data_IF_410989025801
#
_entry.id   IF_410989025801
#
_cell.length_a   1.000
_cell.length_b   1.000
_cell.length_c   1.000
_cell.angle_alpha   90.00
_cell.angle_beta   90.00
_cell.angle_gamma   90.00
#
_symmetry.space_group_name_H-M   'P 1'
#
loop_
_entity.id
_entity.type
_entity.pdbx_description
1 polymer ?
#
# COMPACT_ATOMS: atom_id res chain seq x y z
N UNK A 1 16.23 1.25 -26.00
CA UNK A 1 17.21 0.95 -24.96
C UNK A 1 17.07 1.95 -24.20
N UNK A 2 16.05 2.02 -22.65
CA UNK A 2 16.38 2.63 -21.80
C UNK A 2 17.65 2.77 -20.95
N UNK A 3 18.27 4.14 -21.09
CA UNK A 3 19.76 4.16 -20.41
C UNK A 3 19.45 3.80 -19.02
N UNK A 4 20.27 3.27 -18.79
CA UNK A 4 20.31 3.36 -16.80
C UNK A 4 20.71 4.33 -16.72
N UNK A 5 19.94 4.80 -15.56
CA UNK A 5 20.55 5.90 -14.44
C UNK A 5 22.39 6.62 -14.31
N UNK A 6 22.78 5.36 -14.35
CA UNK A 6 24.32 5.38 -14.07
C UNK A 6 25.07 5.82 -15.55
N UNK A 7 24.24 5.72 -16.23
CA UNK A 7 24.94 5.99 -17.94
C UNK A 7 23.79 7.42 -18.39
N UNK A 8 23.15 7.92 -17.83
CA UNK A 8 22.29 9.11 -18.75
C UNK A 8 22.05 10.06 -17.64
N UNK A 9 23.33 11.17 -17.48
CA UNK A 9 23.37 12.16 -16.35
C UNK A 9 22.18 12.64 -16.08
N UNK A 10 20.98 12.88 -17.75
CA UNK A 10 19.53 13.48 -17.47
C UNK A 10 18.62 12.71 -16.75
N UNK A 11 18.72 11.54 -16.48
CA UNK A 11 18.01 10.05 -16.14
C UNK A 11 17.09 11.20 -15.15
N UNK A 12 16.19 11.30 -14.74
CA UNK A 12 14.57 11.61 -13.94
C UNK A 12 13.67 10.19 -13.77
N UNK A 13 13.29 10.22 -12.55
CA UNK A 13 12.82 9.19 -12.19
C UNK A 13 10.99 10.14 -11.70
N UNK A 14 10.33 9.99 -12.53
CA UNK A 14 9.35 10.63 -12.29
C UNK A 14 8.08 9.71 -10.67
N UNK A 15 7.54 10.50 -10.08
CA UNK A 15 6.93 9.77 -8.77
C UNK A 15 6.05 10.99 -8.98
N UNK A 16 4.22 9.87 -9.34
CA UNK A 16 3.00 10.50 -9.12
C UNK A 16 2.58 10.00 -7.71
N UNK A 17 2.75 11.65 -6.93
CA UNK A 17 2.08 11.50 -5.49
C UNK A 17 3.18 11.86 -4.89
N UNK A 18 2.86 12.92 -4.04
CA UNK A 18 3.97 12.97 -3.12
C UNK A 18 4.06 13.18 -2.09
N UNK A 19 3.39 12.16 -0.94
CA UNK A 19 2.92 11.50 -0.13
C UNK A 19 4.03 10.90 1.04
N UNK A 20 3.35 10.37 1.84
CA UNK A 20 4.64 9.52 2.73
C UNK A 20 5.59 8.50 2.35
N UNK A 21 4.74 7.85 0.91
CA UNK A 21 5.24 6.81 0.19
C UNK A 21 6.22 7.34 -0.58
N UNK A 22 5.63 8.33 -1.43
CA UNK A 22 6.46 9.13 -2.32
C UNK A 22 7.67 9.83 -1.83
N UNK A 23 7.93 10.48 -0.44
CA UNK A 23 9.05 10.64 0.32
C UNK A 23 10.17 9.29 0.73
N UNK A 24 9.80 8.23 0.93
CA UNK A 24 10.51 6.86 1.17
C UNK A 24 11.09 6.83 -0.22
N UNK A 25 10.31 6.41 -1.32
CA UNK A 25 10.76 6.32 -3.30
C UNK A 25 11.80 7.28 -3.34
N UNK A 26 11.22 8.62 -2.96
CA UNK A 26 12.63 9.84 -3.06
C UNK A 26 13.67 9.35 -2.42
N UNK A 27 13.72 8.94 -1.06
CA UNK A 27 14.83 8.87 -0.19
C UNK A 27 15.61 7.35 -0.51
N UNK A 28 14.76 6.42 -1.22
CA UNK A 28 15.64 5.16 -1.63
C UNK A 28 16.68 5.77 -3.00
N UNK A 29 15.60 6.29 -4.24
CA UNK A 29 16.49 6.91 -5.45
C UNK A 29 17.14 7.80 -5.39
N UNK A 30 17.18 8.46 -4.21
CA UNK A 30 18.48 9.63 -3.61
C UNK A 30 19.78 8.60 -2.85
N UNK A 31 19.71 7.43 -2.54
CA UNK A 31 20.72 6.94 -2.34
C UNK A 31 21.22 5.96 -3.10
N UNK A 32 20.73 5.89 -4.47
CA UNK A 32 21.53 6.16 -5.38
C UNK A 32 22.31 7.02 -6.36
N UNK A 33 21.87 8.49 -5.77
CA UNK A 33 21.95 9.66 -6.81
C UNK A 33 21.02 9.78 -8.21
N UNK A 34 20.03 9.20 -8.12
CA UNK A 34 19.08 9.10 -8.73
C UNK A 34 18.16 10.58 -8.45
N UNK A 35 18.23 11.21 -9.88
CA UNK A 35 17.26 12.17 -9.90
C UNK A 35 15.88 12.03 -10.11
N UNK A 36 14.97 12.85 -9.06
CA UNK A 36 13.48 12.50 -8.94
C UNK A 36 12.49 14.37 -8.47
N UNK A 37 11.64 13.94 -10.34
CA UNK A 37 10.54 14.45 -10.38
C UNK A 37 9.02 13.91 -9.14
N UNK A 38 8.98 15.28 -8.79
CA UNK A 38 7.46 15.02 -7.99
C UNK A 38 6.07 15.62 -8.53
N UNK A 39 5.45 14.56 -8.49
CA UNK A 39 3.58 15.61 -8.75
C UNK A 39 3.04 15.10 -8.08
N UNK A 40 2.18 16.47 -7.37
CA UNK A 40 1.20 16.44 -6.24
C UNK A 40 0.35 17.85 -6.05
N UNK A 41 -0.71 17.18 -6.23
CA UNK A 41 -1.88 18.71 -5.92
C UNK A 41 -1.32 19.68 -4.55
N UNK A 42 -0.86 19.09 -3.18
CA UNK A 42 -0.65 19.30 -2.09
C UNK A 42 0.44 20.08 -2.03
N UNK A 43 0.40 22.06 -1.49
CA UNK A 43 1.52 22.50 -1.83
C UNK A 43 2.73 22.00 -0.67
N UNK A 44 2.17 21.78 0.72
CA UNK A 44 3.50 21.29 1.34
C UNK A 44 3.25 19.69 1.72
N UNK A 45 3.25 18.83 0.16
CA UNK A 45 3.50 17.14 -0.06
C UNK A 45 4.59 16.78 0.32
N UNK A 46 4.84 15.58 1.76
CA UNK A 46 6.07 15.23 2.22
C UNK A 46 7.21 15.12 1.10
N UNK A 47 6.95 14.73 -0.09
CA UNK A 47 8.37 14.51 -0.74
C UNK A 47 8.54 15.85 -1.42
N UNK A 48 8.20 16.98 -1.44
CA UNK A 48 8.53 18.22 -1.88
C UNK A 48 10.02 18.41 -1.59
N UNK A 49 10.64 18.51 -0.16
CA UNK A 49 11.92 19.15 0.24
C UNK A 49 12.46 17.95 -0.01
N UNK A 50 12.58 16.84 -1.06
CA UNK A 50 13.56 16.36 -1.49
C UNK A 50 13.93 16.09 -3.00
N UNK A 51 13.07 16.24 -3.63
CA UNK A 51 12.70 16.08 -5.01
C UNK A 51 13.58 17.58 -5.65
N UNK A 52 14.28 17.20 -6.94
CA UNK A 52 15.22 17.73 -7.64
C UNK A 52 14.01 18.66 -8.36
N UNK A 53 12.48 18.41 -8.74
CA UNK A 53 11.58 18.92 -9.60
C UNK A 53 10.48 18.66 -8.54
N UNK A 54 9.54 19.66 -8.13
CA UNK A 54 8.40 19.64 -8.00
C UNK A 54 7.45 19.83 -8.93
N UNK A 55 6.36 19.49 -8.88
CA UNK A 55 5.00 19.99 -9.47
C UNK A 55 3.73 20.16 -8.56
N UNK A 56 3.21 21.53 -8.93
CA UNK A 56 1.94 20.72 -8.79
C UNK A 56 0.71 20.45 -10.09
N UNK A 57 -0.26 19.94 -9.23
CA UNK A 57 -1.15 18.86 -10.17
C UNK A 57 -1.86 18.74 -9.86
N UNK A 58 -3.44 18.22 -10.52
CA UNK A 58 -4.36 16.97 -10.02
C UNK A 58 -4.12 15.88 -10.45
N UNK A 59 -3.54 14.20 -9.73
CA UNK A 59 -3.28 13.47 -10.34
C UNK A 59 -4.32 12.64 -11.20
N UNK A 60 -5.05 13.26 -10.77
CA UNK A 60 -6.94 12.17 -11.53
C UNK A 60 -7.06 13.04 -13.12
N UNK A 61 -6.29 14.19 -13.57
CA UNK A 61 -6.02 15.01 -14.68
C UNK A 61 -5.29 14.12 -15.86
N UNK A 62 -5.81 13.92 -16.91
CA UNK A 62 -4.95 13.15 -17.65
C UNK A 62 -3.46 14.38 -18.36
N UNK A 63 -4.16 15.36 -19.01
CA UNK A 63 -2.89 16.26 -19.46
C UNK A 63 -1.88 16.58 -18.50
N UNK A 64 -2.37 16.61 -17.03
CA UNK A 64 -1.11 16.75 -16.31
C UNK A 64 -0.38 15.96 -16.04
N UNK A 65 -0.76 14.30 -15.91
CA UNK A 65 0.10 13.43 -15.70
C UNK A 65 0.93 13.16 -16.94
N UNK A 66 0.19 13.36 -18.15
CA UNK A 66 1.31 13.38 -19.40
C UNK A 66 2.08 14.29 -19.35
N UNK A 67 1.91 15.65 -19.29
CA UNK A 67 2.77 16.64 -19.28
C UNK A 67 4.09 16.26 -18.66
N UNK A 68 3.78 15.56 -16.87
CA UNK A 68 4.64 15.34 -15.95
C UNK A 68 5.72 14.37 -16.33
N UNK A 69 5.23 13.39 -16.48
CA UNK A 69 5.54 12.16 -16.96
C UNK A 69 6.41 12.26 -18.55
N UNK A 70 6.43 12.77 -19.54
CA UNK A 70 7.00 13.41 -20.79
C UNK A 70 8.54 14.00 -20.22
N UNK A 71 8.55 14.76 -19.63
CA UNK A 71 9.67 15.18 -18.94
C UNK A 71 10.49 13.85 -17.71
N UNK A 72 9.97 12.88 -17.58
CA UNK A 72 10.70 11.78 -17.10
C UNK A 72 11.25 10.59 -17.55
N UNK A 73 12.02 10.00 -17.15
CA UNK A 73 13.13 8.59 -18.20
C UNK A 73 12.00 7.50 -17.70
N UNK A 74 11.13 7.32 -16.93
CA UNK A 74 10.50 6.64 -16.09
C UNK A 74 9.43 7.29 -15.16
N UNK A 75 8.21 6.45 -14.81
CA UNK A 75 7.53 7.16 -13.84
C UNK A 75 7.05 5.72 -12.62
N UNK A 76 6.76 6.04 -11.26
CA UNK A 76 5.99 5.73 -10.32
C UNK A 76 5.06 5.88 -9.78
N UNK A 77 4.33 5.30 -9.20
CA UNK A 77 3.07 5.64 -8.52
C UNK A 77 3.50 5.07 -6.81
N UNK A 78 2.59 6.74 -5.90
CA UNK A 78 2.76 6.38 -4.58
C UNK A 78 1.37 5.85 -4.31
N UNK A 79 0.30 6.25 -4.84
CA UNK A 79 -1.48 5.93 -5.07
C UNK A 79 -1.86 5.22 -6.09
N UNK A 80 -3.10 4.87 -5.97
CA UNK A 80 -3.92 4.50 -7.00
C UNK A 80 -4.76 5.78 -7.60
N UNK A 81 -5.18 6.65 -7.26
CA UNK A 81 -5.74 7.71 -7.82
C UNK A 81 -5.22 8.31 -8.23
N UNK A 82 -4.69 7.79 -9.57
CA UNK A 82 -4.01 8.53 -10.80
C UNK A 82 -4.72 8.05 -12.30
N UNK A 83 -4.49 8.88 -13.12
CA UNK A 83 -5.09 9.08 -14.32
C UNK A 83 -4.35 8.05 -15.26
N UNK A 84 -5.17 7.12 -15.09
CA UNK A 84 -4.47 5.30 -15.77
C UNK A 84 -4.44 5.32 -17.52
N UNK A 85 -5.36 5.68 -18.21
CA UNK A 85 -4.79 6.55 -19.17
C UNK A 85 -4.04 7.34 -20.11
N UNK A 86 -3.85 8.48 -19.08
CA UNK A 86 -1.94 9.05 -19.18
C UNK A 86 -1.29 8.09 -19.00
N UNK A 87 -1.26 7.38 -17.99
CA UNK A 87 0.12 6.24 -17.65
C UNK A 87 0.13 5.45 -19.22
N UNK A 88 -0.77 5.14 -19.77
CA UNK A 88 -1.26 4.39 -21.07
C UNK A 88 -0.29 5.10 -22.29
N UNK A 89 -0.71 6.39 -22.27
CA UNK A 89 -0.22 7.41 -23.78
C UNK A 89 1.24 7.29 -23.01
N UNK A 90 1.52 7.15 -21.61
CA UNK A 90 3.03 7.74 -21.51
C UNK A 90 4.06 6.17 -22.09
N UNK A 91 3.49 5.12 -21.85
CA UNK A 91 4.13 3.63 -22.37
C UNK A 91 4.13 3.75 -24.01
N UNK A 92 2.81 3.91 -24.71
CA UNK A 92 2.59 4.24 -25.71
C UNK A 92 3.66 5.50 -26.74
N UNK A 93 4.25 5.98 -25.96
CA UNK A 93 5.40 7.22 -26.29
C UNK A 93 7.05 6.72 -25.87
N UNK A 94 6.76 5.51 -25.07
CA UNK A 94 7.83 4.81 -24.90
C UNK A 94 8.63 5.22 -23.40
N UNK A 95 7.77 5.73 -22.42
CA UNK A 95 8.14 6.13 -21.27
C UNK A 95 7.43 5.33 -20.34
N UNK A 96 8.22 4.07 -19.91
CA UNK A 96 7.54 3.22 -19.15
C UNK A 96 7.08 3.54 -17.83
N UNK A 97 5.90 3.06 -16.87
CA UNK A 97 5.02 3.56 -16.19
C UNK A 97 5.20 2.06 -15.27
N UNK A 98 5.37 2.62 -14.11
CA UNK A 98 5.01 1.35 -12.74
C UNK A 98 4.23 1.59 -11.56
N UNK A 99 3.00 0.76 -11.52
CA UNK A 99 2.98 -0.39 -12.77
C UNK A 99 2.51 0.43 -13.86
N UNK A 100 2.09 -0.78 -15.41
CA UNK A 100 1.61 0.04 -16.26
C UNK A 100 0.39 0.58 -16.05
N UNK A 101 -0.39 1.38 -16.93
CA UNK A 101 -1.20 1.76 -16.80
C UNK A 101 -2.39 1.09 -16.87
N UNK A 102 -2.62 0.04 -17.71
CA UNK A 102 -3.56 -1.23 -17.91
C UNK A 102 -3.75 -2.10 -16.94
N UNK A 103 -2.46 -2.22 -15.96
CA UNK A 103 -2.88 -2.43 -14.59
C UNK A 103 -3.02 -2.27 -13.50
N UNK A 104 -3.35 -0.41 -13.40
CA UNK A 104 -3.59 0.05 -12.46
C UNK A 104 -4.98 0.24 -12.64
N UNK A 105 -5.42 0.22 -13.93
CA UNK A 105 -6.63 0.28 -14.59
C UNK A 105 -7.87 -1.03 -14.13
N UNK A 106 -7.16 -2.23 -13.73
CA UNK A 106 -7.70 -3.46 -12.81
C UNK A 106 -7.68 -2.67 -11.73
N UNK A 107 -6.51 -2.70 -10.92
CA UNK A 107 -6.84 -2.55 -9.76
C UNK A 107 -7.19 -1.23 -9.04
N UNK A 108 -7.07 -0.22 -9.82
CA UNK A 108 -8.11 1.11 -8.55
C UNK A 108 -9.67 0.85 -8.61
N UNK A 109 -9.64 -0.27 -9.22
CA UNK A 109 -11.47 -0.27 -9.17
C UNK A 109 -11.24 -2.16 -8.37
N UNK A 110 -12.22 -2.29 -7.38
CA UNK A 110 -12.18 -3.15 -6.45
C UNK A 110 -13.08 -4.57 -6.97
N UNK A 111 -14.18 -4.03 -7.99
CA UNK A 111 -15.11 -4.79 -9.06
C UNK A 111 -14.03 -5.36 -10.11
N UNK A 112 -13.22 -4.46 -10.22
CA UNK A 112 -12.40 -5.37 -11.73
C UNK A 112 -11.39 -6.06 -10.87
N UNK A 113 -11.33 -5.48 -9.79
CA UNK A 113 -9.73 -6.34 -9.35
C UNK A 113 -10.23 -7.99 -8.93
N UNK A 114 -11.79 -7.80 -7.82
CA UNK A 114 -11.89 -9.01 -7.76
C UNK A 114 -12.52 -10.23 -8.94
N UNK A 115 -13.21 -9.27 -10.30
CA UNK A 115 -13.52 -10.28 -11.11
C UNK A 115 -12.19 -10.96 -11.67
N UNK A 116 -10.83 -10.29 -11.84
CA UNK A 116 -9.60 -10.55 -12.51
C UNK A 116 -9.22 -11.73 -11.70
N UNK A 117 -9.46 -11.70 -10.25
CA UNK A 117 -9.15 -12.66 -9.00
C UNK A 117 -9.74 -14.14 -9.83
N UNK A 118 -11.21 -14.09 -9.98
CA UNK A 118 -11.67 -14.95 -10.77
C UNK A 118 -11.41 -15.56 -11.76
N UNK A 119 -11.13 -14.98 -12.68
CA UNK A 119 -10.96 -15.03 -14.24
C UNK A 119 -9.69 -16.15 -13.89
N UNK A 120 -8.78 -15.47 -13.33
CA UNK A 120 -7.45 -16.68 -13.24
C UNK A 120 -7.08 -17.47 -11.99
N UNK A 121 -8.62 -17.76 -11.46
CA UNK A 121 -8.12 -19.07 -10.67
C UNK A 121 -7.40 -18.56 -9.27
N UNK A 122 -7.97 -17.45 -9.18
CA UNK A 122 -7.04 -16.92 -7.88
C UNK A 122 -7.67 -16.83 -6.65
N UNK A 123 -7.88 -17.62 -5.36
CA UNK A 123 -8.80 -17.82 -4.44
C UNK A 123 -8.90 -15.88 -3.82
N UNK A 124 -10.62 -16.08 -4.12
CA UNK A 124 -10.56 -14.33 -3.36
C UNK A 124 -12.43 -15.53 -2.63
N UNK A 125 -12.48 -14.48 -1.57
CA UNK A 125 -14.36 -14.39 -0.64
C UNK A 125 -15.25 -14.24 -1.86
N UNK A 126 -16.20 -15.01 -1.75
CA UNK A 126 -17.25 -15.36 -2.45
C UNK A 126 -18.37 -13.70 -3.07
N UNK A 127 -17.99 -13.17 -4.31
CA UNK A 127 -18.52 -11.90 -4.53
C UNK A 127 -19.53 -11.57 -5.39
N UNK A 128 -20.09 -10.56 -5.28
CA UNK A 128 -21.25 -9.96 -6.59
C UNK A 128 -21.05 -8.66 -6.64
N UNK A 129 -20.69 -8.58 -7.91
CA UNK A 129 -20.83 -6.63 -8.24
C UNK A 129 -21.90 -6.60 -8.58
N UNK A 130 -22.26 -5.70 -8.11
CA UNK A 130 -23.26 -4.61 -8.46
C UNK A 130 -23.51 -3.04 -9.21
N UNK A 131 -23.99 -3.04 -10.47
CA UNK A 131 -24.21 -1.51 -11.15
C UNK A 131 -24.62 -0.15 -10.20
N UNK A 132 -25.28 -0.80 -9.47
CA UNK A 132 -26.14 -0.10 -7.74
C UNK A 132 -26.53 -0.49 -6.71
N UNK A 133 -26.81 0.88 -5.79
CA UNK A 133 -26.92 -0.70 -4.46
C UNK A 133 -28.55 -0.86 -4.58
N UNK A 134 -29.40 -0.07 -5.55
CA UNK A 134 -30.90 -0.62 -5.92
C UNK A 134 -30.68 -2.26 -6.06
N UNK A 135 -29.74 -2.06 -7.11
CA UNK A 135 -29.15 -3.88 -7.98
C UNK A 135 -29.43 -4.99 -6.86
N UNK A 136 -28.15 -3.99 -5.93
CA UNK A 136 -27.92 -5.21 -4.34
C UNK A 136 -28.98 -5.32 -3.55
N UNK A 137 -29.85 -4.38 -3.59
CA UNK A 137 -30.95 -4.23 -2.96
C UNK A 137 -32.25 -5.76 -3.29
N UNK A 138 -32.56 -5.62 -4.52
CA UNK A 138 -33.12 -5.96 -5.80
C UNK A 138 -33.01 -7.73 -5.16
N UNK A 139 -31.12 -7.92 -5.21
CA UNK A 139 -31.21 -9.16 -5.14
C UNK A 139 -30.72 -9.88 -3.51
N UNK A 140 -30.97 -8.93 -2.99
CA UNK A 140 -31.18 -9.22 -1.62
C UNK A 140 -32.46 -9.74 -1.07
N UNK A 141 -33.30 -9.07 -1.49
CA UNK A 141 -35.01 -9.45 -1.73
C UNK A 141 -35.29 -10.58 -2.27
N UNK A 142 -34.28 -11.04 -2.73
CA UNK A 142 -34.74 -12.09 -3.88
C UNK A 142 -34.25 -13.22 -2.71
N UNK A 143 -33.08 -13.51 -1.71
CA UNK A 143 -32.95 -14.26 -0.70
C UNK A 143 -31.18 -13.84 -1.31
N UNK A 144 -30.37 -13.37 -2.06
CA UNK A 144 -29.24 -13.07 -2.19
C UNK A 144 -28.23 -12.36 -0.62
N UNK A 145 -27.11 -12.72 -0.76
CA UNK A 145 -26.75 -11.82 0.65
C UNK A 145 -26.84 -11.62 2.04
N UNK A 146 -27.56 -12.86 2.84
CA UNK A 146 -28.11 -12.95 3.82
C UNK A 146 -26.70 -12.10 5.10
N UNK A 147 -27.77 -11.45 5.98
CA UNK A 147 -26.65 -10.85 7.37
C UNK A 147 -26.03 -11.78 7.82
N UNK A 148 -24.58 -11.73 8.29
CA UNK A 148 -23.64 -10.72 7.88
C UNK A 148 -23.10 -11.02 6.41
N UNK A 149 -23.03 -9.80 5.56
CA UNK A 149 -21.96 -9.87 4.76
C UNK A 149 -21.27 -8.64 4.92
N UNK A 150 -20.37 -8.34 4.00
CA UNK A 150 -19.33 -7.64 3.24
C UNK A 150 -19.58 -6.47 2.27
N UNK A 151 -20.02 -5.03 2.39
CA UNK A 151 -20.31 -4.18 1.33
C UNK A 151 -19.04 -3.32 0.73
N UNK A 152 -18.52 -3.28 -0.08
CA UNK A 152 -17.15 -2.36 -0.58
C UNK A 152 -17.78 -1.84 -1.76
N UNK A 153 -18.04 -0.56 -1.74
CA UNK A 153 -17.28 0.43 -3.15
C UNK A 153 -16.26 0.14 -4.10
N UNK A 154 -16.56 -0.04 -5.25
CA UNK A 154 -16.17 -0.88 -6.33
C UNK A 154 -14.46 0.55 -6.15
N UNK A 155 -14.58 2.08 -6.08
CA UNK A 155 -14.17 2.80 -6.49
C UNK A 155 -13.51 3.86 -5.41
N UNK A 156 -12.61 4.10 -4.67
CA UNK A 156 -12.78 5.74 -3.79
C UNK A 156 -12.12 4.97 -2.14
N UNK A 157 -12.35 3.50 -2.17
CA UNK A 157 -11.90 3.31 -0.85
C UNK A 157 -10.22 3.13 -0.34
N UNK A 158 -9.99 3.69 0.86
CA UNK A 158 -8.61 3.46 1.21
C UNK A 158 -8.44 3.55 2.48
N UNK A 159 -7.88 2.56 3.45
CA UNK A 159 -7.54 2.74 4.70
C UNK A 159 -9.01 2.59 5.46
N UNK A 160 -9.60 1.55 4.98
CA UNK A 160 -11.09 1.44 5.61
C UNK A 160 -12.23 1.85 5.16
N UNK A 161 -11.77 3.06 4.12
CA UNK A 161 -12.85 3.73 3.72
C UNK A 161 -14.03 3.23 2.45
N UNK A 162 -15.28 3.07 2.14
CA UNK A 162 -15.74 2.67 1.21
C UNK A 162 -16.03 1.11 1.70
N UNK A 163 -15.41 0.42 2.70
CA UNK A 163 -16.11 -0.79 3.59
C UNK A 163 -16.66 -1.22 4.40
N UNK A 164 -18.07 -1.78 4.41
CA UNK A 164 -18.58 -1.75 5.67
C UNK A 164 -19.21 -3.31 5.62
N UNK A 165 -18.63 -3.59 6.67
CA UNK A 165 -19.52 -4.75 7.43
C UNK A 165 -20.73 -4.86 7.92
N UNK A 166 -22.02 -5.04 6.94
CA UNK A 166 -23.20 -5.54 7.22
C UNK A 166 -23.83 -6.42 8.29
N UNK A 167 -24.74 -5.75 9.33
CA UNK A 167 -24.40 -6.91 10.59
C UNK A 167 -26.09 -6.95 10.61
N UNK A 168 -27.05 -5.40 9.96
CA UNK A 168 -28.37 -5.06 10.47
C UNK A 168 -28.91 -4.94 9.02
N UNK A 169 -30.30 -4.86 8.93
CA UNK A 169 -31.12 -4.55 7.63
C UNK A 169 -30.88 -2.47 7.96
N UNK A 170 -31.00 -1.99 9.09
CA UNK A 170 -30.58 -0.32 8.68
C UNK A 170 -29.15 -0.65 8.31
N UNK A 171 -28.02 -0.95 8.63
CA UNK A 171 -26.68 -0.66 8.07
C UNK A 171 -27.10 -1.13 6.41
N UNK A 172 -27.17 -1.76 6.23
CA UNK A 172 -27.80 -2.45 4.63
C UNK A 172 -28.46 -1.29 3.81
N UNK A 173 -29.98 -0.70 4.34
CA UNK A 173 -30.31 0.04 4.27
C UNK A 173 -29.54 1.81 3.87
N UNK A 174 -28.39 1.92 4.91
CA UNK A 174 -27.61 3.18 5.25
C UNK A 174 -26.39 3.12 3.91
N UNK A 175 -25.88 1.91 3.23
CA UNK A 175 -25.13 1.69 2.23
C UNK A 175 -25.56 3.22 1.06
N UNK A 176 -23.98 3.75 0.84
CA UNK A 176 -24.01 4.57 -0.05
C UNK A 176 -24.20 4.08 -1.51
N UNK A 177 -25.00 4.96 -2.57
CA UNK A 177 -25.33 4.67 -4.12
C UNK A 177 -24.04 4.42 -4.71
N UNK A 178 -23.64 3.74 -5.86
CA UNK A 178 -22.91 3.35 -7.25
C UNK A 178 -22.36 2.16 -6.89
N UNK A 179 -21.50 1.98 -7.85
CA UNK A 179 -21.06 0.34 -8.22
C UNK A 179 -20.35 -0.27 -6.94
N UNK A 180 -20.28 -1.10 -6.53
CA UNK A 180 -20.35 -1.70 -5.46
C UNK A 180 -20.49 -3.31 -5.60
N UNK A 181 -19.68 -3.91 -4.15
CA UNK A 181 -19.60 -5.22 -4.42
C UNK A 181 -20.24 -6.01 -3.02
N UNK A 182 -20.76 -6.97 -3.27
CA UNK A 182 -21.00 -7.66 -1.87
C UNK A 182 -20.25 -8.80 -1.63
N UNK A 183 -19.60 -9.18 -0.36
CA UNK A 183 -18.80 -10.36 -0.11
C UNK A 183 -18.67 -11.09 0.78
N UNK A 184 -18.99 -12.25 0.69
CA UNK A 184 -18.75 -13.15 1.71
C UNK A 184 -17.81 -12.96 2.67
N UNK A 185 -18.63 -12.80 4.02
CA UNK A 185 -17.85 -12.21 5.66
C UNK A 185 -16.42 -13.42 5.92
N UNK A 186 -15.86 -13.80 5.74
CA UNK A 186 -14.69 -14.66 6.20
C UNK A 186 -14.32 -15.42 7.89
N UNK A 187 -14.47 -16.46 7.92
CA UNK A 187 -14.78 -16.59 9.17
C UNK A 187 -12.84 -16.17 9.63
N UNK A 188 -12.24 -15.15 10.03
CA UNK A 188 -11.02 -14.99 9.73
C UNK A 188 -9.98 -15.21 11.04
N UNK A 189 -9.08 -15.85 10.75
CA UNK A 189 -8.19 -16.11 12.09
C UNK A 189 -7.08 -14.93 11.89
N UNK A 190 -6.38 -14.88 10.83
CA UNK A 190 -5.29 -13.97 10.47
C UNK A 190 -5.25 -12.94 9.15
N UNK A 191 -4.65 -12.03 9.32
CA UNK A 191 -4.54 -11.00 8.19
C UNK A 191 -3.13 -11.31 7.86
N UNK A 192 -2.97 -11.07 6.51
CA UNK A 192 -1.15 -11.18 6.04
C UNK A 192 -0.99 -10.50 4.20
N UNK A 193 0.24 -9.91 4.55
CA UNK A 193 0.45 -9.92 3.30
C UNK A 193 1.86 -9.88 2.67
N UNK A 194 2.13 -9.90 1.68
CA UNK A 194 3.24 -10.37 0.48
C UNK A 194 3.45 -9.09 -0.60
N UNK A 195 4.78 -8.35 -0.14
CA UNK A 195 5.31 -7.95 -1.27
C UNK A 195 5.61 -8.51 -2.53
N UNK A 196 6.06 -8.59 -3.72
CA UNK A 196 6.60 -8.74 -4.84
C UNK A 196 6.86 -7.60 -5.64
N UNK A 197 8.04 -7.45 -6.18
CA UNK A 197 8.98 -6.74 -6.84
C UNK A 197 9.22 -7.78 -8.40
N UNK A 198 8.98 -6.98 -9.54
CA UNK A 198 9.28 -7.40 -10.45
C UNK A 198 9.70 -6.65 -11.72
N UNK A 199 11.00 -6.96 -12.52
CA UNK A 199 11.32 -5.94 -13.86
C UNK A 199 10.75 -6.33 -14.95
N UNK A 200 11.20 -5.82 -15.53
CA UNK A 200 10.65 -5.71 -17.10
C UNK A 200 11.41 -7.02 -18.12
N UNK A 201 12.36 -7.69 -17.11
CA UNK A 201 13.30 -8.89 -18.04
C UNK A 201 12.53 -9.73 -17.46
N UNK A 202 11.51 -9.74 -16.13
CA UNK A 202 10.79 -10.74 -15.70
C UNK A 202 11.34 -11.28 -14.32
N UNK A 203 12.36 -10.87 -14.08
CA UNK A 203 13.34 -11.25 -12.63
C UNK A 203 12.43 -11.11 -11.60
N UNK A 204 11.81 -11.30 -10.37
CA UNK A 204 11.13 -11.42 -9.13
C UNK A 204 12.03 -11.57 -8.02
N UNK A 205 11.49 -10.98 -6.72
CA UNK A 205 11.77 -10.72 -5.86
C UNK A 205 10.59 -10.44 -4.95
N UNK A 206 10.37 -11.81 -4.37
CA UNK A 206 9.07 -11.91 -3.09
C UNK A 206 9.54 -11.86 -1.29
N UNK A 207 9.09 -10.81 -1.12
CA UNK A 207 9.16 -10.56 0.33
C UNK A 207 8.95 -11.57 1.42
N UNK A 208 9.19 -12.08 2.75
CA UNK A 208 8.57 -12.78 3.55
C UNK A 208 7.52 -12.59 3.72
N UNK A 209 6.59 -13.22 4.22
CA UNK A 209 5.13 -13.28 4.78
C UNK A 209 4.95 -12.59 6.08
N UNK A 210 4.17 -11.43 6.27
CA UNK A 210 4.18 -10.61 7.47
C UNK A 210 2.63 -10.83 8.39
N UNK A 211 2.77 -11.01 9.11
CA UNK A 211 1.53 -10.72 10.11
C UNK A 211 0.35 -9.30 10.18
N UNK A 212 -0.14 -9.02 10.19
CA UNK A 212 -1.37 -7.70 10.27
C UNK A 212 -2.09 -7.45 10.81
N UNK A 213 -1.89 -6.81 12.25
CA UNK A 213 -2.64 -6.99 13.24
C UNK A 213 -3.51 -5.62 13.46
N UNK A 214 -4.81 -5.41 13.26
CA UNK A 214 -5.55 -4.40 13.18
C UNK A 214 -6.33 -3.73 14.22
N UNK A 215 -6.10 -2.33 14.30
CA UNK A 215 -6.97 -1.99 15.67
C UNK A 215 -8.45 -1.87 15.83
N UNK A 216 -9.05 -2.35 16.85
CA UNK A 216 -10.19 -3.06 17.19
C UNK A 216 -11.39 -2.22 16.23
N UNK A 217 -10.94 -1.33 16.48
CA UNK A 217 -12.50 -0.50 16.31
C UNK A 217 -11.95 0.95 15.20
N UNK A 218 -10.76 1.27 14.71
CA UNK A 218 -10.30 1.97 13.57
C UNK A 218 -9.94 1.53 12.46
N UNK A 219 -10.68 0.12 11.99
CA UNK A 219 -10.34 -0.80 11.09
C UNK A 219 -8.90 -0.35 10.05
N UNK A 220 -7.66 0.06 10.98
CA UNK A 220 -6.66 0.14 10.39
C UNK A 220 -5.54 -0.45 10.77
N UNK A 221 -4.81 -1.03 10.31
CA UNK A 221 -3.47 -1.62 10.62
C UNK A 221 -2.57 -0.99 11.93
N UNK A 222 -2.93 -1.50 13.00
CA UNK A 222 -1.66 -1.16 13.58
C UNK A 222 -0.36 -1.85 14.06
N UNK A 223 -0.09 -2.97 13.91
CA UNK A 223 1.11 -3.64 13.60
C UNK A 223 1.39 -4.58 12.41
N UNK A 224 2.28 -4.49 11.88
CA UNK A 224 2.81 -5.70 10.98
C UNK A 224 4.53 -6.35 11.48
N UNK A 225 4.26 -7.56 11.27
CA UNK A 225 5.24 -8.64 12.37
C UNK A 225 5.60 -9.35 11.42
N UNK A 226 6.61 -9.80 11.59
CA UNK A 226 8.11 -10.81 10.36
C UNK A 226 9.14 -11.62 11.53
N UNK A 227 9.02 -12.17 11.63
CA UNK A 227 8.41 -13.50 10.41
C UNK A 227 7.20 -13.68 11.43
N UNK A 228 5.73 -14.22 10.29
CA UNK A 228 4.72 -14.45 10.47
C UNK A 228 4.62 -15.74 11.21
N UNK A 229 3.26 -15.92 12.03
CA UNK A 229 2.49 -17.04 12.62
C UNK A 229 2.19 -18.45 11.79
N UNK A 230 2.05 -17.74 10.42
CA UNK A 230 1.79 -19.10 9.55
C UNK A 230 2.81 -20.29 9.32
N UNK A 231 1.80 -21.45 9.23
CA UNK A 231 3.12 -22.31 8.91
C UNK A 231 3.90 -22.05 7.93
N UNK A 232 5.34 -22.70 7.74
CA UNK A 232 5.63 -22.68 6.82
C UNK A 232 5.22 -22.72 5.17
N UNK A 233 4.56 -24.00 5.06
CA UNK A 233 3.75 -24.01 3.96
C UNK A 233 2.50 -23.09 3.50
N UNK A 234 1.75 -22.58 4.37
CA UNK A 234 0.71 -21.51 4.42
C UNK A 234 1.50 -20.47 3.92
N UNK A 235 2.72 -20.13 4.58
CA UNK A 235 3.81 -19.00 3.78
C UNK A 235 4.38 -18.73 2.73
N UNK A 236 4.39 -20.61 2.25
CA UNK A 236 4.80 -20.50 0.77
C UNK A 236 4.12 -20.86 -0.14
N UNK A 237 2.57 -21.00 0.26
CA UNK A 237 1.47 -20.87 -0.67
C UNK A 237 0.91 -19.73 -0.62
N UNK A 238 0.71 -18.86 0.29
CA UNK A 238 0.91 -17.07 0.27
C UNK A 238 1.86 -16.51 -0.62
N UNK A 239 3.03 -16.86 -0.63
CA UNK A 239 4.23 -16.16 -1.76
C UNK A 239 3.85 -16.78 -3.20
N UNK A 240 3.36 -17.87 -3.47
CA UNK A 240 3.55 -18.91 -4.32
C UNK A 240 2.07 -17.88 -5.34
N UNK A 241 0.93 -17.82 -4.61
CA UNK A 241 -0.29 -17.35 -4.90
C UNK A 241 -0.39 -15.49 -5.50
N UNK A 242 0.74 -14.88 -4.33
CA UNK A 242 1.23 -13.39 -4.52
C UNK A 242 2.13 -13.56 -5.90
N UNK A 243 3.22 -14.21 -6.11
CA UNK A 243 3.98 -14.55 -7.63
C UNK A 243 2.57 -14.45 -8.93
N UNK A 244 1.76 -15.68 -8.47
CA UNK A 244 0.54 -15.96 -9.33
C UNK A 244 0.15 -14.68 -10.04
N UNK A 245 -0.51 -13.88 -9.22
CA UNK A 245 -1.35 -12.50 -9.22
C UNK A 245 -0.40 -11.84 -10.00
N UNK A 246 1.07 -11.57 -9.84
CA UNK A 246 1.73 -10.80 -10.49
C UNK A 246 2.22 -11.19 -11.60
N UNK A 247 2.03 -12.39 -12.25
CA UNK A 247 2.40 -12.91 -13.43
C UNK A 247 1.29 -12.74 -14.40
N UNK A 248 0.11 -13.30 -13.45
CA UNK A 248 -1.27 -13.29 -14.44
C UNK A 248 -1.70 -11.73 -14.89
N UNK A 249 -1.45 -10.39 -13.94
CA UNK A 249 -1.29 -9.29 -14.48
C UNK A 249 -0.25 -8.62 -15.55
N UNK A 250 0.71 -9.19 -15.31
CA UNK A 250 1.90 -8.68 -16.06
C UNK A 250 2.12 -7.82 -15.39
N UNK A 251 2.43 -7.61 -14.61
CA UNK A 251 2.76 -6.31 -13.81
C UNK A 251 4.09 -6.58 -13.90
N UNK A 252 4.99 -5.11 -13.73
CA UNK A 252 6.02 -4.34 -13.62
C UNK A 252 6.22 -3.73 -13.00
N UNK A 253 6.86 -3.33 -11.91
CA UNK A 253 7.23 -2.25 -10.48
C UNK A 253 7.08 -3.44 -9.30
N UNK A 254 6.04 -3.20 -8.51
CA UNK A 254 5.87 -3.65 -7.13
C UNK A 254 4.47 -3.64 -6.52
N UNK A 255 4.24 -4.72 -6.38
CA UNK A 255 2.60 -5.33 -5.86
C UNK A 255 2.53 -5.88 -4.59
N UNK A 256 1.81 -4.98 -3.35
CA UNK A 256 1.61 -5.59 -2.11
C UNK A 256 0.63 -6.35 -2.40
N UNK A 257 -0.18 -7.93 -1.85
CA UNK A 257 -1.06 -8.31 -1.89
C UNK A 257 -1.15 -8.62 -0.31
N UNK A 258 -2.44 -8.25 -0.11
CA UNK A 258 -2.83 -8.74 1.43
C UNK A 258 -3.85 -9.89 1.02
N UNK A 259 -4.01 -11.08 2.30
CA UNK A 259 -4.67 -11.93 2.44
C UNK A 259 -5.38 -12.37 3.44
N UNK A 260 -6.59 -12.80 3.74
CA UNK A 260 -7.05 -13.19 4.88
C UNK A 260 -7.23 -14.92 4.82
N UNK A 261 -7.15 -14.88 5.82
CA UNK A 261 -6.14 -16.81 6.42
C UNK A 261 -7.66 -17.09 7.30
N UNK A 262 -8.49 -18.16 7.01
CA UNK A 262 -9.40 -18.32 7.48
C UNK A 262 -9.15 -19.44 8.85
N UNK A 263 -10.12 -19.65 9.82
CA UNK A 263 -9.72 -20.53 10.86
C UNK A 263 -9.69 -22.14 10.17
N UNK A 264 -10.09 -22.66 9.49
CA UNK A 264 -9.72 -23.51 8.76
C UNK A 264 -8.46 -23.14 7.55
N UNK A 265 -7.29 -22.40 7.84
CA UNK A 265 -6.31 -22.58 7.12
C UNK A 265 -6.18 -21.95 5.68
N UNK A 266 -7.75 -21.46 5.25
CA UNK A 266 -7.40 -21.45 3.68
C UNK A 266 -6.98 -19.70 3.08
N UNK A 267 -6.34 -19.41 2.09
CA UNK A 267 -5.90 -18.46 2.28
C UNK A 267 -6.67 -17.41 1.10
N UNK A 268 -7.01 -16.73 1.12
CA UNK A 268 -8.02 -15.74 0.91
C UNK A 268 -7.30 -14.34 0.09
N UNK A 269 -7.44 -14.03 -0.93
CA UNK A 269 -6.72 -12.52 -1.32
C UNK A 269 -7.90 -11.35 -1.33
N UNK A 270 -7.92 -10.66 -0.39
CA UNK A 270 -8.50 -9.59 0.25
C UNK A 270 -8.23 -8.31 -1.21
N UNK A 271 -7.02 -8.03 -1.57
CA UNK A 271 -6.96 -6.80 -2.11
C UNK A 271 -5.40 -6.70 -2.51
N UNK A 272 -5.22 -5.92 -3.79
CA UNK A 272 -3.95 -5.88 -4.04
C UNK A 272 -3.91 -4.25 -4.54
N UNK A 273 -2.17 -3.99 -4.08
CA UNK A 273 -1.77 -2.58 -4.34
C UNK A 273 -0.92 -2.37 -5.04
N UNK A 274 -0.86 -1.67 -6.22
CA UNK A 274 0.80 -1.47 -6.89
C UNK A 274 1.29 -0.68 -6.83
N UNK A 275 1.68 -0.69 -5.84
CA UNK A 275 2.85 0.13 -5.48
C UNK A 275 3.79 -0.09 -3.52
N UNK A 276 4.44 0.76 -3.16
CA UNK A 276 4.97 0.64 -1.64
C UNK A 276 3.68 0.38 -0.80
N UNK A 277 3.16 -0.58 0.27
CA UNK A 277 2.35 -0.71 1.06
C UNK A 277 3.04 -0.21 2.77
N UNK A 278 1.74 -0.05 3.19
CA UNK A 278 2.00 0.16 4.72
C UNK A 278 2.83 -1.19 5.67
N UNK A 279 2.36 -2.40 4.85
CA UNK A 279 2.00 -4.05 5.30
C UNK A 279 3.98 -4.28 4.94
N UNK A 280 4.50 -3.61 4.13
CA UNK A 280 6.25 -3.61 3.75
C UNK A 280 6.95 -2.28 4.51
N UNK A 281 6.77 -1.58 5.32
CA UNK A 281 7.78 -0.66 6.02
C UNK A 281 8.15 -0.59 6.50
N UNK A 282 8.63 -2.56 7.32
CA UNK A 282 9.09 -2.86 8.42
C UNK A 282 10.63 -3.10 7.24
N UNK A 283 10.25 -3.56 5.99
CA UNK A 283 11.49 -4.23 5.09
C UNK A 283 12.70 -2.64 5.01
N UNK A 284 12.53 -1.18 5.49
CA UNK A 284 13.50 -0.63 5.28
C UNK A 284 14.34 -0.84 6.57
N UNK A 285 13.88 -1.61 7.77
CA UNK A 285 15.27 -1.71 8.35
C UNK A 285 15.38 -2.96 8.92
N UNK A 286 14.86 -4.22 8.06
CA UNK A 286 15.43 -5.24 8.54
C UNK A 286 15.50 -6.56 7.40
N UNK A 287 15.54 -5.36 5.93
CA UNK A 287 16.02 -6.18 4.76
C UNK A 287 17.48 -5.31 4.16
N UNK A 288 17.68 -6.07 3.20
CA UNK A 288 18.87 -5.94 2.81
C UNK A 288 18.45 -4.74 1.95
N UNK A 289 17.62 -5.14 0.67
CA UNK A 289 17.09 -4.31 -0.18
C UNK A 289 15.52 -3.90 0.26
N UNK A 290 14.37 -2.90 0.82
CA UNK A 290 13.81 -2.49 0.99
C UNK A 290 12.79 -2.50 0.21
N UNK A 291 11.10 -2.44 -0.15
CA UNK A 291 10.43 -2.42 -0.51
C UNK A 291 9.99 -0.76 -1.66
N UNK A 292 10.66 0.06 -1.34
CA UNK A 292 10.98 1.18 -1.91
C UNK A 292 12.48 1.02 -3.16
N UNK A 293 13.68 0.72 -2.42
CA UNK A 293 14.36 0.48 -3.01
C UNK A 293 14.14 -0.53 -4.49
N UNK A 294 13.65 -1.87 -3.71
CA UNK A 294 12.79 -2.84 -5.18
C UNK A 294 12.63 -1.39 -6.32
N UNK A 295 10.97 -1.00 -5.90
CA UNK A 295 10.31 -0.28 -6.82
C UNK A 295 11.72 0.43 -7.71
N UNK A 296 11.95 0.95 -6.87
CA UNK A 296 12.69 2.23 -7.58
C UNK A 296 13.92 0.95 -9.05
N UNK A 297 14.47 0.16 -8.16
CA UNK A 297 15.66 -0.80 -8.76
C UNK A 297 14.68 -0.96 -10.07
N UNK A 298 13.66 -1.91 -9.85
CA UNK A 298 12.25 -2.47 -11.30
C UNK A 298 12.39 -1.16 -11.78
N UNK A 299 12.05 0.05 -11.85
CA UNK A 299 11.70 1.22 -12.28
C UNK A 299 12.88 1.88 -13.55
N UNK A 300 14.12 1.60 -12.83
CA UNK A 300 15.31 2.02 -12.92
C UNK A 300 16.11 0.85 -14.23
N UNK A 301 15.39 0.06 -14.37
CA UNK A 301 15.82 -1.20 -15.19
C UNK A 301 17.02 -1.84 -14.63
N UNK A 302 17.19 -1.77 -13.19
CA UNK A 302 18.59 -2.37 -11.92
C UNK A 302 17.91 -3.80 -11.77
N UNK A 303 18.80 -4.65 -11.03
CA UNK A 303 18.87 -5.84 -10.81
C UNK A 303 18.02 -5.39 -9.11
N UNK A 304 17.03 -6.53 -9.05
CA UNK A 304 16.63 -6.70 -8.11
C UNK A 304 17.67 -7.03 -6.55
N UNK A 305 17.38 -6.37 -5.53
CA UNK A 305 17.98 -6.97 -4.58
C UNK A 305 17.40 -8.35 -3.74
N UNK A 306 18.62 -8.31 -2.19
CA UNK A 306 17.56 -9.41 -1.68
C UNK A 306 16.35 -8.86 -0.67
N UNK A 307 15.41 -9.90 -0.48
CA UNK A 307 13.94 -9.65 -0.05
C UNK A 307 14.08 -10.27 1.81
N UNK A 308 15.29 -11.13 1.77
CA UNK A 308 15.29 -11.71 2.81
C UNK A 308 15.61 -10.74 4.28
N UNK A 309 14.86 -11.54 5.40
CA UNK A 309 14.78 -10.73 6.36
C UNK A 309 16.04 -10.95 7.36
N UNK A 310 16.94 -9.99 7.67
CA UNK A 310 18.19 -10.55 8.84
C UNK A 310 18.06 -10.69 9.81
N UNK A 311 16.61 -9.57 10.83
CA UNK A 311 16.32 -9.96 11.47
C UNK A 311 14.69 -10.41 12.09
N UNK A 312 14.16 -10.50 12.83
CA UNK A 312 12.87 -10.39 13.08
C UNK A 312 12.54 -8.90 14.01
N UNK A 313 11.29 -8.21 13.06
CA UNK A 313 11.01 -6.61 13.08
C UNK A 313 9.47 -6.53 13.54
N UNK A 314 8.79 -5.71 13.82
CA UNK A 314 7.59 -5.36 13.83
C UNK A 314 7.23 -3.81 13.76
N UNK A 315 6.69 -3.74 12.75
CA UNK A 315 6.24 -2.02 12.61
C UNK A 315 5.21 -1.48 13.47
N UNK A 316 4.88 -0.53 13.68
CA UNK A 316 3.72 0.02 13.99
C UNK A 316 3.62 1.22 13.98
N UNK A 317 2.02 1.32 13.49
CA UNK A 317 1.94 2.95 12.93
C UNK A 317 1.50 3.83 14.19
N UNK A 318 2.29 5.49 13.64
CA UNK A 318 1.98 6.41 14.27
C UNK A 318 1.10 7.28 13.76
N UNK A 319 -0.38 6.98 14.60
CA UNK A 319 -1.45 7.88 13.97
C UNK A 319 -1.81 8.92 15.13
N UNK A 320 -2.86 9.78 14.19
CA UNK A 320 -3.04 11.43 15.34
C UNK A 320 -3.77 10.78 16.56
N UNK A 321 -3.78 11.38 17.29
CA UNK A 321 -4.79 11.26 18.67
C UNK A 321 -5.92 11.80 18.86
N UNK A 322 -6.90 10.76 19.19
CA UNK A 322 -8.14 11.20 19.60
C UNK A 322 -8.65 12.64 20.13
N UNK A 323 -9.12 13.29 19.81
CA UNK A 323 -9.28 14.87 19.99
C UNK A 323 -8.58 15.79 19.65
N UNK A 324 -7.21 15.54 18.99
CA UNK A 324 -6.56 16.71 18.49
C UNK A 324 -6.52 16.68 16.82
N UNK A 325 -7.07 18.18 16.74
CA UNK A 325 -6.90 18.36 15.14
C UNK A 325 -6.41 19.12 14.70
N UNK A 326 -5.04 19.67 13.91
CA UNK A 326 -4.68 21.23 13.85
C UNK A 326 -2.41 20.78 13.69
N UNK A 327 -1.86 21.75 13.82
CA UNK A 327 -0.70 21.81 13.73
C UNK A 327 -0.39 20.90 14.31
N UNK A 328 0.55 20.03 14.08
CA UNK A 328 1.32 18.80 14.49
C UNK A 328 1.81 19.00 15.71
N UNK A 329 2.47 18.24 16.91
CA UNK A 329 3.26 18.19 17.97
C UNK A 329 3.44 16.57 18.04
N UNK A 330 4.65 16.36 18.06
CA UNK A 330 5.07 14.92 18.49
C UNK A 330 5.70 15.09 20.28
N UNK A 331 4.86 14.04 20.73
CA UNK A 331 5.00 14.42 22.56
C UNK A 331 5.89 12.70 22.82
N UNK A 332 6.79 12.78 23.13
CA UNK A 332 7.66 11.27 23.61
C UNK A 332 8.41 11.09 22.23
N UNK A 333 9.01 11.81 21.65
CA UNK A 333 9.25 11.26 20.71
C UNK A 333 11.08 11.00 21.13
N UNK A 334 11.35 11.85 21.58
CA UNK A 334 12.69 11.71 22.12
C UNK A 334 12.85 10.16 23.16
N UNK A 335 12.43 10.11 23.54
CA UNK A 335 12.15 9.07 24.26
C UNK A 335 12.24 7.68 23.96
N UNK A 336 10.92 7.62 22.56
CA UNK A 336 11.40 6.29 21.23
C UNK A 336 12.65 6.50 20.79
N UNK A 337 12.98 7.28 20.71
CA UNK A 337 14.66 7.62 19.64
C UNK A 337 15.78 7.38 20.21
N UNK A 338 15.54 6.71 21.92
CA UNK A 338 16.57 6.67 22.66
C UNK A 338 16.59 5.18 23.22
N UNK A 339 15.32 4.23 22.56
CA UNK A 339 15.39 3.06 22.49
C UNK A 339 16.30 2.26 21.70
N UNK A 340 16.70 1.42 22.01
CA UNK A 340 17.75 0.70 21.17
C UNK A 340 17.06 -0.55 19.68
N UNK A 341 17.39 -0.19 18.96
CA UNK A 341 16.51 -0.90 17.53
C UNK A 341 15.22 -0.53 17.42
N UNK A 342 14.62 0.72 17.67
CA UNK A 342 13.61 1.34 17.43
C UNK A 342 14.58 2.31 16.31
N UNK A 343 13.19 2.48 15.39
CA UNK A 343 13.66 3.31 14.55
C UNK A 343 12.39 4.36 14.22
N UNK A 344 12.36 5.32 13.98
CA UNK A 344 11.09 6.19 13.92
C UNK A 344 10.99 7.02 12.71
N UNK A 345 10.10 6.88 11.64
CA UNK A 345 10.08 7.44 10.66
C UNK A 345 8.81 8.06 10.53
N UNK A 346 8.82 9.78 10.97
CA UNK A 346 8.20 11.20 10.40
C UNK A 346 7.86 11.23 9.02
N UNK A 347 6.59 10.97 8.97
CA UNK A 347 6.29 11.69 7.29
C UNK A 347 5.86 12.98 7.31
N UNK A 348 6.67 13.96 7.80
CA UNK A 348 6.34 15.16 7.42
C UNK A 348 4.59 16.14 7.35
N UNK A 349 4.13 15.96 7.62
CA UNK A 349 2.68 16.41 7.56
C UNK A 349 2.44 17.44 8.16
N UNK A 350 2.06 18.43 8.43
CA UNK A 350 1.93 19.67 9.04
C UNK A 350 0.65 19.79 10.02
N UNK A 351 -0.11 18.99 9.63
CA UNK A 351 -1.38 19.55 10.32
C UNK A 351 -1.62 17.10 10.95
N UNK A 352 -2.09 17.06 11.63
CA UNK A 352 -2.63 16.14 12.63
C UNK A 352 -4.44 15.82 12.72
N UNK A 353 -5.21 14.46 12.85
CA UNK A 353 -6.27 14.56 13.12
C UNK A 353 -6.27 12.96 13.54
N UNK A 354 -8.03 12.89 13.86
CA UNK A 354 -7.74 11.49 14.91
C UNK A 354 -7.25 10.30 13.60
N UNK A 355 -6.47 9.67 14.18
CA UNK A 355 -6.51 8.43 13.14
C UNK A 355 -5.28 8.30 11.99
N UNK A 356 -5.22 9.71 11.75
CA UNK A 356 -4.57 10.03 10.51
C UNK A 356 -3.02 9.43 10.43
N UNK A 357 -2.91 8.76 9.55
CA UNK A 357 -1.35 8.21 9.81
C UNK A 357 0.00 9.24 9.75
N UNK A 358 0.50 9.80 10.50
CA UNK A 358 1.67 10.89 10.94
C UNK A 358 3.45 10.50 10.59
N UNK A 359 3.18 8.70 10.64
CA UNK A 359 4.01 7.79 10.93
C UNK A 359 4.41 6.42 11.15
N UNK A 360 5.58 5.72 11.38
CA UNK A 360 5.52 4.73 11.74
C UNK A 360 6.58 4.29 12.39
N UNK A 361 7.28 3.52 13.06
CA UNK A 361 8.16 2.83 13.82
C UNK A 361 8.55 1.67 13.57
N UNK A 362 9.87 1.03 13.19
CA UNK A 362 9.96 -0.52 13.23
C UNK A 362 10.92 -0.73 14.67
N UNK A 363 10.50 -1.65 15.56
CA UNK A 363 11.57 -2.51 15.97
C UNK A 363 11.97 -3.34 15.42
N UNK A 364 13.16 -3.48 15.65
CA UNK A 364 13.97 -4.93 15.16
C UNK A 364 14.48 -5.90 16.79
N UNK A 365 14.79 -6.82 16.64
CA UNK A 365 14.89 -8.10 17.43
C UNK A 365 15.32 -8.81 16.95
N UNK A 366 15.99 -10.32 18.02
CA UNK A 366 16.53 -11.42 17.70
C UNK A 366 14.82 -12.48 17.27
N UNK A 367 13.63 -12.23 17.78
CA UNK A 367 12.16 -12.84 18.09
C UNK A 367 11.11 -11.50 17.63
N UNK A 368 10.24 -11.98 16.85
CA UNK A 368 8.77 -11.45 16.25
C UNK A 368 8.32 -10.80 17.93
N UNK A 369 8.10 -11.60 18.68
CA UNK A 369 7.36 -11.03 20.37
C UNK A 369 8.38 -10.04 20.81
N UNK A 370 9.52 -10.05 20.87
CA UNK A 370 10.41 -9.07 21.22
C UNK A 370 10.18 -7.62 20.46
N UNK A 371 10.21 -7.56 18.93
CA UNK A 371 10.12 -6.82 18.05
C UNK A 371 8.76 -6.40 18.35
N UNK A 372 7.97 -6.84 18.34
CA UNK A 372 6.31 -6.51 18.80
C UNK A 372 6.44 -5.83 20.34
N UNK A 373 6.83 -6.57 21.27
CA UNK A 373 6.83 -5.41 22.56
C UNK A 373 7.26 -4.34 22.25
N UNK A 374 8.50 -4.27 21.76
CA UNK A 374 9.64 -2.76 21.59
C UNK A 374 8.85 -1.64 20.79
N UNK A 375 7.73 -2.47 19.87
CA UNK A 375 7.42 -1.25 18.97
C UNK A 375 6.00 -1.05 19.72
N UNK A 376 5.16 -1.98 20.39
CA UNK A 376 4.44 -1.35 21.35
C UNK A 376 4.36 -0.51 22.41
N UNK A 377 5.60 -0.81 22.76
CA UNK A 377 6.10 0.35 23.69
C UNK A 377 6.96 1.44 23.11
N UNK A 378 7.48 1.41 22.05
CA UNK A 378 7.38 2.73 21.70
C UNK A 378 6.85 3.66 20.92
N UNK A 379 5.63 2.89 20.33
CA UNK A 379 4.08 3.41 19.93
C UNK A 379 3.31 4.20 21.24
N UNK A 380 3.46 3.81 22.35
CA UNK A 380 2.98 4.05 23.63
C UNK A 380 3.48 5.00 24.40
N UNK A 381 4.65 5.42 24.54
CA UNK A 381 5.33 6.14 24.23
C UNK A 381 5.25 7.92 23.55
N UNK A 382 4.84 7.40 21.98
CA UNK A 382 4.90 8.71 20.90
C UNK A 382 3.24 8.94 21.26
N UNK A 383 3.32 10.15 21.32
CA UNK A 383 1.52 11.09 21.23
C UNK A 383 1.65 11.64 19.64
N UNK A 384 1.03 11.59 19.13
CA UNK A 384 0.63 12.90 17.66
C UNK A 384 -0.57 13.31 18.40
N UNK A 385 -0.29 14.65 18.85
CA UNK A 385 -1.56 15.73 19.29
C UNK A 385 -1.11 17.06 18.49
N UNK A 386 -2.06 18.06 18.92
CA UNK A 386 -1.76 19.61 18.86
C UNK A 386 -1.30 20.28 20.06
N UNK A 387 -0.39 21.18 19.64
CA UNK A 387 0.17 22.46 20.92
C UNK A 387 -1.62 22.85 21.32
N UNK A 388 -1.85 23.50 22.51
CA UNK A 388 -2.93 24.26 23.30
C UNK A 388 -2.14 25.59 22.66
N UNK A 389 -3.50 26.10 22.05
CA UNK A 389 -3.52 27.41 21.57
C UNK A 389 -2.86 28.61 22.46
#
# INVERSE_FOLDING_TARGET
MTSSPFSNPQFTLGIVGGGQLGKMLLAAARRMDIAVAVLDPASDAPAQYGAHRFERGALTDYTTVLNFGRQCQSVVLEIEAVNADALIQLEAEGIPCFPPGSVLQILQNKARQKAFFAEFGLPTAPFTVYESIEALHADRAAGAWPLPFVWKAATGGYDGFGVTLVRTEEQAQALPDGECLAEALVDLDLEVAVQVARTRSGETAVFPVTDMDFHPTANQVEFVVVPTRLPPASAAAAQELALKLVESLGLVGLLSVEFFVDRSGNLWINEAAPRPHNSGHWTLEACATSQFEQLVRAACDLPLGGTQAHAAAAMANVVGAEGHQGPVHYEGALDVLSQPGVHLHLYGKRETRPFRKMGHLTAVAETADEARKRAAAGRDALRVVTLPH
#
